data_IF_092826134337
#
_entry.id   IF_092826134337
#
_cell.length_a   1.000
_cell.length_b   1.000
_cell.length_c   1.000
_cell.angle_alpha   90.00
_cell.angle_beta   90.00
_cell.angle_gamma   90.00
#
_symmetry.space_group_name_H-M   'P 1'
#
loop_
_entity.id
_entity.type
_entity.pdbx_description
1 polymer ?
#
# COMPACT_ATOMS: atom_id res chain seq x y z
N UNK A 1 -32.45 -20.24 0.92
CA UNK A 1 -31.77 -20.45 1.92
C UNK A 1 -30.52 -19.31 2.02
N UNK A 2 -31.06 -18.88 2.76
CA UNK A 2 -29.97 -17.27 2.98
C UNK A 2 -28.70 -18.03 3.21
N UNK A 3 -27.78 -17.70 2.81
CA UNK A 3 -26.41 -18.03 3.11
C UNK A 3 -25.55 -17.41 3.81
N UNK A 4 -25.71 -16.84 5.19
CA UNK A 4 -25.28 -15.75 6.25
C UNK A 4 -23.48 -16.29 6.11
N UNK A 5 -22.84 -15.51 5.42
CA UNK A 5 -21.41 -15.75 5.27
C UNK A 5 -21.23 -15.98 6.77
N UNK A 6 -20.38 -17.14 6.48
CA UNK A 6 -19.46 -17.39 7.83
C UNK A 6 -18.39 -16.25 7.82
N UNK A 7 -18.66 -15.68 8.86
CA UNK A 7 -17.42 -14.38 9.46
C UNK A 7 -16.11 -15.37 9.87
N UNK A 8 -15.61 -15.71 9.15
CA UNK A 8 -13.93 -15.97 8.99
C UNK A 8 -13.22 -15.59 9.78
N UNK A 9 -13.31 -15.76 11.93
CA UNK A 9 -12.21 -14.78 12.84
C UNK A 9 -10.92 -15.66 12.61
N UNK A 10 -10.18 -14.49 12.29
CA UNK A 10 -8.68 -14.71 12.45
C UNK A 10 -7.92 -14.71 13.77
N UNK A 11 -7.31 -15.53 13.73
CA UNK A 11 -6.46 -15.86 15.23
C UNK A 11 -6.11 -15.15 15.72
N UNK A 12 -5.97 -14.64 17.04
CA UNK A 12 -4.83 -13.84 17.63
C UNK A 12 -3.80 -13.60 17.30
N UNK A 13 -3.16 -14.60 17.44
CA UNK A 13 -1.28 -15.01 16.58
C UNK A 13 -1.32 -14.23 15.24
N UNK A 14 -2.46 -14.75 14.23
CA UNK A 14 -2.10 -14.30 12.92
C UNK A 14 -2.30 -12.89 12.94
N UNK A 15 -3.20 -12.33 13.68
CA UNK A 15 -2.99 -10.80 13.87
C UNK A 15 -1.97 -10.03 14.01
N UNK A 16 -1.06 -10.76 15.31
CA UNK A 16 -0.30 -10.20 16.00
C UNK A 16 0.83 -10.24 14.49
N UNK A 17 1.46 -11.61 14.08
CA UNK A 17 2.20 -11.34 13.09
C UNK A 17 1.93 -10.61 11.90
N UNK A 18 0.79 -10.22 11.38
CA UNK A 18 0.50 -9.01 9.99
C UNK A 18 1.01 -7.80 11.01
N UNK A 19 0.34 -7.73 12.48
CA UNK A 19 0.92 -5.98 12.52
C UNK A 19 2.67 -5.68 12.84
N UNK A 20 2.93 -7.25 12.79
CA UNK A 20 4.40 -7.22 13.54
C UNK A 20 5.11 -6.91 12.36
N UNK A 21 5.21 -7.53 11.32
CA UNK A 21 5.48 -7.59 9.92
C UNK A 21 5.40 -6.08 8.97
N UNK A 22 4.01 -5.90 9.57
CA UNK A 22 3.76 -4.83 8.78
C UNK A 22 4.46 -3.24 9.34
N UNK A 23 4.47 -3.09 10.67
CA UNK A 23 5.59 -2.59 11.62
C UNK A 23 7.04 -2.59 11.02
N UNK A 24 7.49 -3.52 11.13
CA UNK A 24 9.04 -3.66 10.48
C UNK A 24 9.28 -3.52 9.23
N UNK A 25 8.40 -3.88 8.29
CA UNK A 25 8.36 -2.92 6.57
C UNK A 25 8.76 -1.82 6.69
N UNK A 26 7.18 -1.15 7.18
CA UNK A 26 6.92 0.39 8.04
C UNK A 26 8.80 1.23 8.14
N UNK A 27 8.94 0.58 9.30
CA UNK A 27 10.39 1.21 10.53
C UNK A 27 10.94 0.84 9.06
N UNK A 28 11.65 -0.11 8.66
CA UNK A 28 12.94 -0.74 7.98
C UNK A 28 12.90 0.08 6.39
N UNK A 29 11.79 0.38 5.41
CA UNK A 29 11.97 1.16 4.66
C UNK A 29 11.54 2.69 5.22
N UNK A 30 11.48 3.03 6.08
CA UNK A 30 11.11 4.59 6.31
C UNK A 30 12.81 4.49 7.08
N UNK A 31 13.19 3.99 7.56
CA UNK A 31 14.48 4.02 8.23
C UNK A 31 15.58 4.22 7.17
N UNK A 32 15.51 3.46 5.93
CA UNK A 32 16.26 3.29 4.64
C UNK A 32 15.92 5.24 3.51
N UNK A 33 15.18 5.45 3.79
CA UNK A 33 14.74 6.78 2.91
C UNK A 33 15.95 7.62 3.99
N UNK A 34 15.55 7.12 5.08
CA UNK A 34 16.01 8.43 6.40
C UNK A 34 17.82 9.25 5.96
N UNK A 35 18.25 7.77 5.70
CA UNK A 35 19.44 7.67 5.31
C UNK A 35 20.32 7.44 3.80
N UNK A 36 19.49 7.96 3.11
CA UNK A 36 19.39 8.38 1.86
C UNK A 36 20.51 9.02 1.68
N UNK A 37 21.73 9.18 0.73
CA UNK A 37 22.70 10.60 0.50
C UNK A 37 21.72 11.40 -0.18
N UNK A 38 21.45 12.75 -0.45
CA UNK A 38 20.87 13.52 -0.76
C UNK A 38 20.78 14.99 -0.02
N UNK A 39 20.33 15.73 -0.72
CA UNK A 39 19.55 16.54 -0.01
C UNK A 39 18.64 16.80 0.69
N UNK A 40 18.09 17.25 1.89
CA UNK A 40 16.78 17.30 2.67
C UNK A 40 15.49 17.43 1.87
N UNK A 41 15.36 18.63 0.55
CA UNK A 41 14.43 18.07 0.26
C UNK A 41 14.12 17.07 -0.82
N UNK A 42 15.19 16.61 -0.85
CA UNK A 42 14.85 14.95 -2.20
C UNK A 42 14.31 14.01 -1.18
N UNK A 43 14.78 13.69 -0.29
CA UNK A 43 14.27 13.00 0.95
C UNK A 43 12.63 13.25 1.43
N UNK A 44 12.71 14.55 1.79
CA UNK A 44 11.46 14.69 2.08
C UNK A 44 10.18 14.51 0.81
N UNK A 45 10.70 14.56 -0.54
CA UNK A 45 9.92 14.35 -1.55
C UNK A 45 9.84 12.64 -1.18
N UNK A 46 10.85 11.58 -0.86
CA UNK A 46 11.01 10.41 -0.99
C UNK A 46 10.05 9.76 -0.29
N UNK A 47 9.68 10.58 1.43
CA UNK A 47 8.96 9.98 2.40
C UNK A 47 7.79 10.09 1.94
N UNK A 48 7.21 11.58 1.49
CA UNK A 48 5.68 12.03 1.08
C UNK A 48 5.58 10.77 -0.33
N UNK A 49 6.39 10.38 -1.54
CA UNK A 49 6.27 9.23 -1.98
C UNK A 49 5.55 8.07 -1.55
N UNK A 50 6.92 7.49 -0.65
CA UNK A 50 6.74 6.35 0.15
C UNK A 50 5.07 6.21 0.74
N UNK A 51 4.49 7.17 1.42
CA UNK A 51 3.27 7.37 1.91
C UNK A 51 2.04 7.14 0.99
N UNK A 52 2.42 7.83 -0.12
CA UNK A 52 1.58 8.19 -1.12
C UNK A 52 1.09 6.24 -1.60
N UNK A 53 2.56 5.79 -1.82
CA UNK A 53 2.49 4.57 -2.42
C UNK A 53 1.85 3.17 -1.42
N UNK A 54 2.33 3.68 0.28
CA UNK A 54 1.60 2.92 0.77
C UNK A 54 0.21 3.01 0.85
N UNK A 55 -0.19 4.52 0.86
CA UNK A 55 -2.06 4.29 0.79
C UNK A 55 -2.50 3.81 -0.39
N UNK A 56 -1.83 4.16 -1.47
CA UNK A 56 -2.60 3.38 -2.97
C UNK A 56 -2.34 1.79 -3.18
N UNK A 57 -1.58 1.48 -2.12
CA UNK A 57 -1.44 -0.27 -1.96
C UNK A 57 -2.48 -0.58 -1.11
N UNK A 58 -3.05 0.05 -0.17
CA UNK A 58 -4.20 -0.28 0.93
C UNK A 58 -5.04 -0.28 0.49
N UNK A 59 -5.41 0.80 -0.84
CA UNK A 59 -6.38 1.19 -1.71
C UNK A 59 -6.73 -0.15 -2.91
N UNK A 60 -5.82 -0.69 -3.13
CA UNK A 60 -5.38 -1.34 -4.33
C UNK A 60 -6.02 -3.01 -3.33
N UNK A 61 -5.22 -3.19 -2.16
CA UNK A 61 -5.64 -4.40 -1.42
C UNK A 61 -7.02 -4.82 -1.57
N UNK A 62 -7.97 -3.04 -1.14
CA UNK A 62 -9.53 -2.84 -0.69
C UNK A 62 -10.31 -3.16 -2.07
N UNK A 63 -9.77 -2.47 -3.20
CA UNK A 63 -10.49 -3.17 -4.33
C UNK A 63 -10.01 -4.41 -4.69
N UNK A 64 -9.13 -5.49 -4.77
CA UNK A 64 -9.34 -6.72 -4.91
C UNK A 64 -10.19 -7.15 -4.01
N UNK A 65 -10.04 -7.16 -3.32
CA UNK A 65 -10.89 -7.61 -1.35
C UNK A 65 -12.20 -7.62 -1.70
N UNK A 66 -12.62 -6.29 -2.28
CA UNK A 66 -14.18 -6.49 -2.16
C UNK A 66 -14.86 -6.84 -3.64
N UNK A 67 -14.14 -7.01 -4.49
CA UNK A 67 -14.21 -7.46 -5.59
C UNK A 67 -14.00 -9.16 -5.78
N UNK A 68 -13.22 -10.02 -4.62
CA UNK A 68 -13.52 -10.95 -4.76
C UNK A 68 -14.85 -11.67 -4.19
N UNK A 69 -15.88 -10.89 -3.64
CA UNK A 69 -16.74 -11.95 -2.97
C UNK A 69 -18.02 -11.23 -3.96
N UNK A 70 -17.58 -9.88 -4.72
CA UNK A 70 -19.42 -9.66 -5.31
C UNK A 70 -17.97 -8.65 -6.69
N UNK A 71 -18.91 -8.81 -7.74
CA UNK A 71 -18.07 -7.37 -8.86
C UNK A 71 -18.74 -6.27 -8.70
N UNK A 72 -18.47 -5.97 -7.59
CA UNK A 72 -19.37 -4.56 -7.35
C UNK A 72 -19.28 -2.95 -8.60
N UNK A 73 -17.78 -3.04 -8.35
CA UNK A 73 -17.28 -1.60 -8.68
C UNK A 73 -17.58 -1.59 -10.47
N UNK A 74 -17.16 -0.11 -10.49
CA UNK A 74 -17.34 0.48 -11.93
C UNK A 74 -15.88 -0.07 -12.94
N UNK A 75 -15.73 0.54 -14.09
CA UNK A 75 -14.68 -0.18 -15.09
C UNK A 75 -13.56 1.38 -14.69
N UNK A 76 -14.53 2.05 -14.16
CA UNK A 76 -13.48 3.54 -14.21
C UNK A 76 -13.17 3.67 -12.72
N UNK A 77 -13.58 3.04 -11.58
CA UNK A 77 -12.61 3.04 -10.28
C UNK A 77 -11.83 2.25 -10.35
N UNK A 78 -11.55 1.00 -11.19
CA UNK A 78 -10.40 0.05 -11.32
C UNK A 78 -9.36 0.79 -11.58
N UNK A 79 -10.07 2.07 -12.88
CA UNK A 79 -8.72 2.27 -13.59
C UNK A 79 -7.84 3.16 -12.67
N UNK A 80 -8.62 3.89 -11.70
CA UNK A 80 -8.36 5.06 -11.00
C UNK A 80 -7.51 4.18 -9.58
N UNK A 81 -7.68 3.14 -9.08
CA UNK A 81 -6.79 2.47 -7.97
C UNK A 81 -5.83 1.94 -8.46
N UNK A 82 -5.57 1.12 -9.81
CA UNK A 82 -4.29 0.89 -10.46
C UNK A 82 -3.56 1.99 -11.00
N UNK A 83 -3.61 2.75 -11.72
CA UNK A 83 -3.21 4.02 -12.09
C UNK A 83 -2.54 4.75 -10.95
N UNK A 84 -3.25 4.87 -9.71
CA UNK A 84 -2.40 5.70 -8.80
C UNK A 84 -1.79 5.25 -8.47
N UNK A 85 -1.74 3.55 -8.02
CA UNK A 85 -0.73 2.45 -7.67
C UNK A 85 0.77 2.46 -8.29
N UNK A 86 0.14 2.76 -9.62
CA UNK A 86 1.56 2.23 -10.53
C UNK A 86 2.19 4.03 -10.72
N UNK A 87 1.39 5.04 -10.82
CA UNK A 87 2.25 6.38 -10.68
C UNK A 87 2.85 6.28 -9.60
N UNK A 88 2.45 5.79 -8.23
CA UNK A 88 3.18 5.78 -7.08
C UNK A 88 4.35 5.67 -7.32
N UNK A 89 4.17 3.98 -7.50
CA UNK A 89 5.68 3.28 -7.93
C UNK A 89 6.60 3.86 -8.66
N UNK A 90 5.95 4.41 -10.31
CA UNK A 90 6.82 4.77 -10.94
C UNK A 90 7.87 6.34 -10.51
N UNK A 91 6.83 7.39 -9.72
CA UNK A 91 7.01 8.51 -9.46
C UNK A 91 8.70 8.60 -8.19
N UNK A 92 8.24 7.32 -7.08
CA UNK A 92 8.79 6.86 -6.33
C UNK A 92 10.21 6.38 -7.11
N UNK A 93 10.60 5.62 -7.99
CA UNK A 93 11.41 4.69 -8.62
C UNK A 93 12.12 5.91 -9.25
N UNK A 94 11.71 6.49 -9.66
CA UNK A 94 11.97 8.23 -10.88
C UNK A 94 12.95 8.86 -9.70
N UNK A 95 12.24 9.32 -9.10
CA UNK A 95 13.25 10.43 -7.66
C UNK A 95 14.33 9.59 -6.89
N UNK A 96 14.09 8.07 -7.17
CA UNK A 96 15.45 8.01 -6.55
C UNK A 96 16.26 7.38 -8.18
N UNK A 97 16.04 7.34 -8.82
CA UNK A 97 17.02 7.08 -9.85
C UNK A 97 17.69 8.53 -9.73
N UNK A 98 16.79 9.91 -9.86
CA UNK A 98 17.57 11.12 -9.97
C UNK A 98 18.64 11.56 -8.47
N UNK A 99 18.65 11.06 -7.63
CA UNK A 99 19.03 11.34 -6.84
C UNK A 99 21.05 10.69 -6.58
#
# INVERSE_FOLDING_TARGET
MRHTPAVRRDTSAWRFQVWVSFIISVVLCGSGLAWLPGQDLDRAFMVMGYVFCLSTAFALAKFIRDNQDRKVDTPMWRLVVWAGFALAMGLTGWGLWRM
#
